data_IF_719517430331
#
_entry.id   IF_719517430331
#
_cell.length_a   1.000
_cell.length_b   1.000
_cell.length_c   1.000
_cell.angle_alpha   90.00
_cell.angle_beta   90.00
_cell.angle_gamma   90.00
#
_symmetry.space_group_name_H-M   'P 1'
#
loop_
_entity.id
_entity.type
_entity.pdbx_description
1 polymer ?
#
# COMPACT_ATOMS: atom_id res chain seq x y z
N UNK A 1 15.79 -6.95 -2.84
CA UNK A 1 14.68 -8.12 -2.91
C UNK A 1 13.70 -8.02 -2.14
N UNK A 2 12.30 -8.91 -2.46
CA UNK A 2 11.01 -8.30 -1.42
C UNK A 2 11.29 -9.95 -0.48
N UNK A 3 11.82 -10.34 -0.08
CA UNK A 3 11.86 -11.25 0.93
C UNK A 3 11.95 -10.80 2.46
N UNK A 4 10.97 -11.56 3.72
CA UNK A 4 11.28 -11.61 4.67
C UNK A 4 12.04 -12.31 5.70
N UNK A 5 13.83 -12.16 4.80
CA UNK A 5 14.26 -13.35 5.25
C UNK A 5 14.55 -14.52 5.00
N UNK A 6 15.99 -15.24 5.01
CA UNK A 6 15.68 -16.82 4.86
C UNK A 6 14.71 -17.05 3.42
N UNK A 7 15.32 -16.56 2.29
CA UNK A 7 14.40 -16.53 0.87
C UNK A 7 13.01 -16.64 1.05
N UNK A 8 12.27 -16.21 1.96
CA UNK A 8 10.54 -16.14 2.32
C UNK A 8 10.06 -15.14 1.48
N UNK A 9 9.03 -15.45 0.38
CA UNK A 9 8.44 -14.22 0.10
C UNK A 9 6.86 -14.40 0.52
N UNK A 10 6.20 -13.60 1.04
CA UNK A 10 5.04 -13.69 0.82
C UNK A 10 4.20 -12.44 -0.27
N UNK A 11 3.00 -13.15 -1.02
CA UNK A 11 2.49 -12.32 -1.60
C UNK A 11 0.50 -11.80 -1.21
N UNK A 12 0.47 -10.99 -1.29
CA UNK A 12 -0.79 -10.20 -0.95
C UNK A 12 -1.48 -10.33 -1.80
N UNK A 13 -2.57 -10.30 -1.63
CA UNK A 13 -3.85 -9.90 -3.37
C UNK A 13 -5.17 -9.43 -2.29
N UNK A 14 -5.91 -8.61 -2.81
CA UNK A 14 -7.06 -8.20 -2.29
C UNK A 14 -8.16 -7.95 -3.51
N UNK A 15 -9.54 -8.73 -3.37
CA UNK A 15 -10.66 -8.28 -4.18
C UNK A 15 -12.06 -9.58 -3.42
N UNK A 16 -12.56 -9.42 -3.94
CA UNK A 16 -13.80 -10.32 -3.77
C UNK A 16 -13.24 -11.92 -3.59
N UNK A 17 -14.10 -12.68 -2.58
CA UNK A 17 -14.17 -13.59 -2.15
C UNK A 17 -13.69 -14.52 -2.90
N UNK A 18 -14.08 -14.95 -3.98
CA UNK A 18 -14.70 -16.14 -5.06
C UNK A 18 -13.26 -15.77 -5.34
N UNK A 19 -12.86 -14.46 -6.32
CA UNK A 19 -11.64 -14.29 -7.07
C UNK A 19 -10.60 -14.84 -6.16
N UNK A 20 -10.12 -13.84 -5.63
CA UNK A 20 -9.74 -14.36 -4.16
C UNK A 20 -9.24 -15.48 -4.19
N UNK A 21 -10.28 -16.75 -4.00
CA UNK A 21 -10.11 -17.37 -3.74
C UNK A 21 -9.78 -18.54 -4.63
N UNK A 22 -10.03 -18.22 -6.64
CA UNK A 22 -9.49 -19.35 -7.40
C UNK A 22 -8.43 -18.53 -7.50
N UNK A 23 -7.60 -17.52 -7.43
CA UNK A 23 -6.54 -17.13 -7.92
C UNK A 23 -5.31 -17.90 -6.69
N UNK A 24 -5.98 -17.92 -5.28
CA UNK A 24 -5.06 -19.04 -4.30
C UNK A 24 -4.91 -20.18 -4.76
N UNK A 25 -6.12 -21.14 -5.22
CA UNK A 25 -5.99 -21.93 -5.59
C UNK A 25 -5.07 -22.56 -6.51
N UNK A 26 -5.51 -21.48 -7.59
CA UNK A 26 -4.29 -21.82 -8.52
C UNK A 26 -3.11 -21.70 -8.14
N UNK A 27 -2.77 -20.43 -8.15
CA UNK A 27 -1.23 -20.02 -7.26
C UNK A 27 -0.57 -21.03 -6.52
N UNK A 28 -1.43 -21.67 -5.32
CA UNK A 28 -0.67 -22.61 -4.60
C UNK A 28 -0.53 -24.03 -5.11
N UNK A 29 -1.12 -24.75 -5.97
CA UNK A 29 -1.24 -26.11 -7.34
C UNK A 29 0.06 -25.89 -7.75
N UNK A 30 0.25 -24.67 -8.75
CA UNK A 30 1.56 -23.95 -9.34
C UNK A 30 2.57 -23.76 -8.73
N UNK A 31 2.22 -23.72 -7.15
CA UNK A 31 4.07 -23.48 -6.68
C UNK A 31 4.15 -24.81 -5.62
N UNK A 32 2.86 -25.65 -5.75
CA UNK A 32 3.19 -27.03 -4.99
C UNK A 32 4.45 -28.02 -5.60
N UNK A 33 3.88 -27.76 -7.77
CA UNK A 33 4.00 -28.50 -8.03
C UNK A 33 6.04 -28.14 -8.24
N UNK A 34 6.71 -26.91 -7.68
CA UNK A 34 8.14 -26.59 -7.83
C UNK A 34 7.97 -26.60 -6.57
N UNK A 35 7.71 -27.52 -5.69
CA UNK A 35 8.17 -27.21 -4.15
C UNK A 35 8.24 -25.94 -3.65
N UNK A 36 7.37 -24.77 -3.86
CA UNK A 36 7.58 -23.17 -3.05
C UNK A 36 6.43 -22.42 -2.59
N UNK A 37 6.07 -23.70 -2.74
CA UNK A 37 4.48 -23.21 -0.95
C UNK A 37 4.91 -23.41 -0.08
N UNK A 38 4.55 -22.71 1.20
CA UNK A 38 4.91 -22.88 2.24
C UNK A 38 3.78 -23.03 3.45
N UNK A 39 2.84 -21.78 2.90
CA UNK A 39 1.53 -21.95 3.39
C UNK A 39 0.52 -21.03 1.92
N UNK A 40 -0.48 -21.04 2.36
CA UNK A 40 -1.76 -20.04 1.71
C UNK A 40 -2.94 -19.80 2.93
N UNK A 41 -3.47 -18.66 2.42
CA UNK A 41 -4.39 -18.43 3.58
C UNK A 41 -5.51 -17.75 2.76
N UNK A 42 -6.97 -17.70 2.92
CA UNK A 42 -7.93 -16.49 2.76
C UNK A 42 -8.58 -15.84 3.34
N UNK A 43 -8.58 -14.74 3.78
CA UNK A 43 -9.44 -14.15 4.77
C UNK A 43 -10.54 -13.56 4.53
N UNK A 44 -11.72 -13.39 4.41
CA UNK A 44 -12.71 -13.39 3.52
C UNK A 44 -13.61 -12.08 4.53
N UNK A 45 -13.25 -11.92 5.82
CA UNK A 45 -13.61 -10.40 6.06
C UNK A 45 -12.09 -10.22 7.28
N UNK A 46 -11.45 -9.65 6.40
CA UNK A 46 -10.14 -9.18 7.50
C UNK A 46 -10.78 -8.43 8.39
N UNK A 47 -10.26 -7.83 9.75
CA UNK A 47 -10.52 -7.17 10.63
C UNK A 47 -9.53 -5.55 10.42
N UNK A 48 -10.09 -4.87 10.70
CA UNK A 48 -9.90 -3.42 10.67
C UNK A 48 -7.65 -3.48 10.87
N UNK A 49 -7.35 -2.59 10.09
CA UNK A 49 -5.93 -2.54 10.63
C UNK A 49 -5.23 -3.41 9.86
N UNK A 50 -5.90 -4.64 9.63
CA UNK A 50 -5.17 -5.52 8.77
C UNK A 50 -4.61 -5.50 7.61
N UNK A 51 -5.62 -4.55 6.42
CA UNK A 51 -5.14 -4.00 5.53
C UNK A 51 -5.09 -2.57 5.26
N UNK A 52 -3.44 -2.28 5.90
CA UNK A 52 -3.26 -0.74 5.63
C UNK A 52 -3.39 -1.03 3.98
N UNK A 53 -3.97 -0.25 3.33
CA UNK A 53 -4.18 -0.35 2.09
C UNK A 53 -3.49 1.23 1.40
N UNK A 54 -2.45 0.64 0.54
CA UNK A 54 -1.58 1.46 -0.60
C UNK A 54 -2.93 1.28 -1.52
N UNK A 55 -3.40 2.13 -2.02
CA UNK A 55 -4.21 2.54 -2.68
C UNK A 55 -4.48 1.43 -4.12
N UNK A 56 -5.29 1.17 -4.32
CA UNK A 56 -5.17 0.53 -5.68
C UNK A 56 -5.51 1.83 -6.78
N UNK A 57 -3.90 1.52 -7.71
CA UNK A 57 -3.62 2.23 -8.65
C UNK A 57 -4.96 2.67 -9.55
N UNK A 58 -5.26 4.00 -9.69
CA UNK A 58 -7.06 4.19 -10.34
C UNK A 58 -6.85 3.03 -11.84
N UNK A 59 -7.98 2.72 -11.97
CA UNK A 59 -8.08 1.81 -13.32
C UNK A 59 -8.49 2.80 -14.37
N UNK A 60 -7.26 3.09 -14.65
CA UNK A 60 -7.15 3.70 -16.12
C UNK A 60 -7.78 3.18 -17.28
N UNK A 61 -8.93 2.28 -17.18
CA UNK A 61 -9.81 1.99 -18.43
C UNK A 61 -10.21 3.78 -19.11
N UNK A 62 -9.22 4.13 -19.86
CA UNK A 62 -9.71 5.05 -21.05
C UNK A 62 -10.94 3.91 -21.76
N UNK A 63 -11.93 4.69 -21.74
CA UNK A 63 -13.01 4.32 -22.95
C UNK A 63 -12.83 4.46 -24.49
N UNK A 64 -11.83 4.16 -25.07
CA UNK A 64 -11.88 4.18 -26.66
C UNK A 64 -13.01 4.41 -26.98
N UNK A 65 -13.19 5.35 -27.55
CA UNK A 65 -15.13 6.04 -27.95
C UNK A 65 -15.52 5.51 -29.01
N UNK A 66 -16.14 4.41 -28.96
CA UNK A 66 -16.87 3.73 -30.01
C UNK A 66 -18.88 4.55 -29.54
N UNK A 67 -18.96 5.66 -30.12
CA UNK A 67 -20.75 6.14 -29.97
C UNK A 67 -21.80 5.33 -29.72
N UNK A 68 -22.47 5.54 -29.23
CA UNK A 68 -24.10 6.06 -29.20
C UNK A 68 -24.90 6.22 -27.72
N UNK A 69 -25.40 7.75 -27.85
CA UNK A 69 -26.92 7.64 -27.45
C UNK A 69 -26.69 7.83 -26.08
N UNK A 70 -28.19 8.55 -25.65
CA UNK A 70 -28.39 8.82 -24.38
C UNK A 70 -28.46 9.34 -23.20
N UNK A 71 -27.96 11.01 -22.85
CA UNK A 71 -29.26 11.24 -21.94
C UNK A 71 -30.23 10.86 -20.52
N UNK A 72 -30.31 11.13 -19.73
CA UNK A 72 -30.06 12.96 -19.38
C UNK A 72 -29.57 13.05 -17.52
N UNK A 73 -28.76 14.08 -17.70
CA UNK A 73 -29.40 15.10 -16.50
C UNK A 73 -29.98 15.21 -15.99
N UNK A 74 -29.42 15.32 -14.37
CA UNK A 74 -29.31 16.30 -13.13
C UNK A 74 -28.17 15.78 -12.01
N UNK A 75 -27.39 16.97 -10.78
CA UNK A 75 -27.13 18.38 -10.95
C UNK A 75 -26.34 17.97 -10.06
N UNK A 76 -25.12 19.23 -9.79
CA UNK A 76 -25.27 20.15 -8.15
C UNK A 76 -24.72 19.23 -6.88
N UNK A 77 -23.83 19.69 -6.13
CA UNK A 77 -22.84 20.05 -6.37
C UNK A 77 -21.76 19.82 -4.99
N UNK A 78 -20.92 20.36 -4.12
CA UNK A 78 -20.48 21.94 -4.05
C UNK A 78 -18.68 21.74 -3.61
N UNK A 79 -18.21 23.05 -3.00
CA UNK A 79 -17.23 23.40 -1.94
C UNK A 79 -16.49 22.21 -1.14
N UNK A 80 -15.17 22.53 -0.90
CA UNK A 80 -14.19 23.46 -0.93
C UNK A 80 -13.42 24.06 0.78
N UNK A 81 -12.40 23.84 0.31
CA UNK A 81 -11.40 24.08 1.59
C UNK A 81 -9.61 23.55 1.64
N UNK A 82 -8.99 24.46 1.94
CA UNK A 82 -7.75 24.30 2.59
C UNK A 82 -6.88 25.09 3.70
N UNK A 83 -5.42 25.11 3.93
CA UNK A 83 -5.17 24.37 4.48
C UNK A 83 -4.29 24.38 5.65
N UNK A 84 -3.81 22.96 6.09
CA UNK A 84 -2.73 22.72 7.47
C UNK A 84 -1.21 22.44 7.41
N UNK A 85 -0.46 23.50 7.56
CA UNK A 85 0.80 22.88 7.70
C UNK A 85 1.06 22.43 9.66
N UNK A 86 1.41 21.29 9.29
CA UNK A 86 2.02 20.67 10.82
C UNK A 86 3.62 20.19 10.58
N UNK A 87 3.97 20.40 11.80
CA UNK A 87 5.51 21.18 11.68
C UNK A 87 6.27 19.74 11.17
N UNK A 88 6.89 19.76 10.12
CA UNK A 88 7.37 18.54 9.36
C UNK A 88 8.92 18.07 10.06
N UNK A 89 8.48 16.90 10.96
CA UNK A 89 9.58 16.31 11.57
C UNK A 89 10.39 15.81 10.70
N UNK A 90 11.90 16.17 10.03
CA UNK A 90 12.16 15.39 9.00
C UNK A 90 12.76 14.53 9.18
N UNK A 91 13.41 13.84 10.49
CA UNK A 91 14.30 13.06 11.11
C UNK A 91 13.72 11.97 12.42
N UNK A 92 12.83 10.91 11.79
CA UNK A 92 12.00 10.63 12.92
C UNK A 92 13.44 9.43 13.44
N UNK A 93 14.50 9.52 14.31
CA UNK A 93 15.11 9.18 15.15
C UNK A 93 15.81 9.95 15.73
N UNK A 94 16.22 11.35 15.29
CA UNK A 94 16.35 12.19 16.85
C UNK A 94 15.74 13.26 16.75
N UNK A 95 14.19 13.38 16.07
CA UNK A 95 13.65 14.41 16.30
C UNK A 95 13.44 15.85 15.83
N UNK A 96 14.70 16.21 15.85
CA UNK A 96 15.17 17.44 15.37
C UNK A 96 14.82 18.04 14.22
N UNK A 97 13.96 19.10 13.87
CA UNK A 97 13.48 19.40 12.64
C UNK A 97 14.76 20.04 11.92
N UNK A 98 15.71 20.35 12.15
CA UNK A 98 16.93 20.81 11.80
C UNK A 98 17.78 19.83 10.85
N UNK A 99 17.35 18.67 11.30
CA UNK A 99 18.17 17.46 10.88
C UNK A 99 17.69 17.04 9.67
N UNK A 100 18.52 17.11 8.08
CA UNK A 100 18.32 16.82 6.91
C UNK A 100 17.79 15.51 6.66
N UNK A 101 18.38 14.72 7.20
CA UNK A 101 18.18 13.07 7.12
C UNK A 101 16.70 13.00 7.12
N UNK A 102 16.15 12.65 6.00
CA UNK A 102 14.81 12.16 5.74
C UNK A 102 14.42 10.79 6.94
N UNK A 103 13.08 10.04 6.57
CA UNK A 103 12.54 8.79 6.75
C UNK A 103 13.01 8.08 5.47
N UNK A 104 13.69 6.85 5.75
CA UNK A 104 14.04 5.86 4.94
C UNK A 104 15.48 5.94 4.22
N UNK A 105 16.26 7.33 4.61
CA UNK A 105 17.98 7.79 4.09
C UNK A 105 18.53 7.27 6.00
N UNK A 106 19.99 6.34 5.65
CA UNK A 106 21.02 5.72 6.34
C UNK A 106 20.97 6.89 7.31
N UNK A 107 21.32 6.15 8.91
CA UNK A 107 21.44 6.93 10.12
C UNK A 107 22.53 7.55 10.12
N UNK A 108 23.51 7.38 9.86
CA UNK A 108 24.95 8.31 9.36
C UNK A 108 24.76 9.49 8.37
N UNK A 109 23.26 10.34 8.15
CA UNK A 109 23.32 11.48 7.18
C UNK A 109 22.61 12.02 8.29
N UNK A 110 22.48 11.35 9.66
CA UNK A 110 21.36 12.37 10.92
C UNK A 110 23.04 12.69 11.86
N UNK A 111 22.65 13.94 12.21
CA UNK A 111 23.61 15.06 12.60
C UNK A 111 23.60 14.64 14.44
N UNK A 112 22.82 13.67 14.93
CA UNK A 112 22.80 12.70 16.01
C UNK A 112 22.91 11.30 15.67
N UNK A 113 24.07 10.97 15.64
CA UNK A 113 24.55 9.42 15.03
C UNK A 113 25.22 8.71 16.42
N UNK A 114 23.77 8.28 17.53
CA UNK A 114 23.89 7.85 18.63
C UNK A 114 22.62 7.91 19.23
N UNK A 115 22.22 9.01 19.50
CA UNK A 115 21.13 9.58 20.35
C UNK A 115 19.74 8.94 19.66
N UNK A 116 18.70 8.68 20.64
CA UNK A 116 17.71 8.46 20.17
C UNK A 116 16.95 9.80 20.39
N UNK A 117 16.12 10.26 19.77
CA UNK A 117 14.94 11.77 20.38
C UNK A 117 14.40 10.95 21.09
N UNK A 118 14.28 11.89 22.66
CA UNK A 118 13.43 11.88 23.93
C UNK A 118 12.22 12.44 23.18
N UNK A 119 11.00 12.39 23.25
CA UNK A 119 10.17 12.65 22.96
C UNK A 119 9.11 13.40 23.51
#
# INVERSE_FOLDING_TARGET
>A
EKTNGSGWMVIKITGDVASVQAAITTGAHFAEQRNGLVAHKVIARPGEGILLAEPPPPSVIEPEPEASEIADVVSEATAEEAPQESELVSCNLCLDPKCPRQKGEPRTLCIHPGKRGEA
#
